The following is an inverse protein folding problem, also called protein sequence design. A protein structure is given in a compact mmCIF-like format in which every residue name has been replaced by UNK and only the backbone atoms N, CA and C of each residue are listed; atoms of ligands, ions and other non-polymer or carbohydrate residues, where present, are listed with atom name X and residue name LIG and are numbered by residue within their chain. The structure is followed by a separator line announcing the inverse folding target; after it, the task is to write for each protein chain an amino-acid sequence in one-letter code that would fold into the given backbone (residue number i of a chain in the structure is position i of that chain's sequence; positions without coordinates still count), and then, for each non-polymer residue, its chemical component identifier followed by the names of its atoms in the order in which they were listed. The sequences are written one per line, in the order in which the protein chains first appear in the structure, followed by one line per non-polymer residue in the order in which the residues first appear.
data_IF_581676558063
#
_entry.id   IF_581676558063
#
_cell.length_a   1.000
_cell.length_b   1.000
_cell.length_c   1.000
_cell.angle_alpha   90.00
_cell.angle_beta   90.00
_cell.angle_gamma   90.00
#
_symmetry.space_group_name_H-M   'P 1'
#
loop_
_entity.id
_entity.type
_entity.pdbx_description
1 polymer ?
#
# COMPACT_ATOMS: atom_id res chain seq x y z
N UNK A 1 0.17 12.96 -2.74
CA UNK A 1 0.93 12.73 -1.53
C UNK A 1 0.75 12.00 0.04
N UNK A 2 0.28 11.06 0.52
CA UNK A 2 0.33 10.87 1.63
C UNK A 2 1.19 11.14 2.41
N UNK A 3 0.81 12.29 3.52
CA UNK A 3 2.36 12.08 4.60
C UNK A 3 1.75 12.16 5.67
N UNK A 4 2.06 11.31 6.35
CA UNK A 4 2.12 11.14 7.96
C UNK A 4 3.06 11.44 8.77
N UNK A 5 3.80 12.19 9.61
CA UNK A 5 4.78 12.76 10.20
C UNK A 5 5.74 13.85 10.19
N UNK A 6 5.82 14.77 11.01
CA UNK A 6 6.42 16.27 11.38
C UNK A 6 6.87 16.80 9.81
N UNK A 7 7.03 18.23 10.24
CA UNK A 7 6.88 19.37 9.66
C UNK A 7 8.36 19.41 8.97
N UNK A 8 9.31 18.81 9.22
CA UNK A 8 10.45 18.69 8.83
C UNK A 8 11.21 18.01 7.47
N UNK A 9 10.69 18.65 6.16
CA UNK A 9 11.47 18.67 4.89
C UNK A 9 11.46 17.30 4.40
N UNK A 10 11.72 16.32 4.87
CA UNK A 10 11.51 14.65 4.46
C UNK A 10 10.69 14.80 3.17
N UNK A 11 11.07 13.56 1.93
CA UNK A 11 10.37 13.87 0.52
C UNK A 11 9.74 12.63 0.81
N UNK A 12 8.83 12.53 1.88
CA UNK A 12 7.24 11.58 1.41
C UNK A 12 8.16 10.30 1.85
N UNK A 13 9.27 9.98 1.51
CA UNK A 13 10.17 8.59 1.69
C UNK A 13 10.60 8.09 3.28
N UNK A 14 10.56 6.99 3.76
CA UNK A 14 10.50 6.73 4.92
C UNK A 14 11.30 5.25 4.43
N UNK A 15 12.85 5.55 5.11
CA UNK A 15 13.86 4.87 4.53
C UNK A 15 14.76 4.58 6.35
N UNK A 16 15.53 3.36 6.25
CA UNK A 16 16.41 3.33 7.41
C UNK A 16 15.60 3.63 8.80
N UNK A 17 14.21 3.48 8.84
CA UNK A 17 13.86 3.74 10.29
C UNK A 17 13.63 3.16 11.44
N UNK A 18 14.28 3.41 12.67
CA UNK A 18 14.53 2.46 13.30
C UNK A 18 13.14 1.75 14.21
N UNK A 19 13.21 0.91 15.02
CA UNK A 19 12.44 0.19 15.70
C UNK A 19 11.02 1.16 16.12
N UNK A 20 11.68 2.03 16.90
CA UNK A 20 11.00 2.80 17.34
C UNK A 20 10.13 4.33 16.90
N UNK A 21 10.88 4.47 15.34
CA UNK A 21 10.11 5.35 14.69
C UNK A 21 8.75 4.43 13.88
N UNK A 22 9.80 3.58 13.37
CA UNK A 22 8.87 2.47 12.50
C UNK A 22 7.22 2.40 13.50
N UNK A 23 7.12 2.13 14.77
CA UNK A 23 6.31 1.68 15.73
C UNK A 23 5.05 2.76 15.93
N UNK A 24 5.86 3.78 16.44
CA UNK A 24 5.31 5.52 16.27
C UNK A 24 4.52 5.74 14.26
N UNK A 25 5.31 5.58 13.60
CA UNK A 25 4.48 5.52 12.09
C UNK A 25 3.03 4.56 12.59
N UNK A 26 3.45 3.36 12.62
CA UNK A 26 2.51 2.55 12.62
C UNK A 26 1.55 2.40 13.21
N UNK A 27 1.58 3.17 14.62
CA UNK A 27 0.35 3.76 15.27
C UNK A 27 -0.02 4.92 15.10
N UNK A 28 0.42 5.74 14.14
CA UNK A 28 -0.67 6.79 13.69
C UNK A 28 -1.24 6.35 12.68
N UNK A 29 -0.65 5.66 11.90
CA UNK A 29 -1.71 4.83 10.63
C UNK A 29 -2.63 3.84 11.25
N UNK A 30 -2.49 2.60 12.20
CA UNK A 30 -3.43 1.93 12.27
C UNK A 30 -4.11 2.11 13.82
N UNK A 31 -3.98 3.55 14.13
CA UNK A 31 -4.81 3.31 15.35
C UNK A 31 -3.71 3.32 16.66
N UNK A 32 -3.84 3.74 17.71
CA UNK A 32 -2.26 3.71 18.72
C UNK A 32 -2.47 2.46 19.87
N UNK A 33 -2.26 2.64 21.15
CA UNK A 33 -2.86 2.13 22.19
C UNK A 33 -2.46 2.99 23.26
N UNK A 34 -3.75 2.92 24.42
CA UNK A 34 -4.05 3.81 25.52
C UNK A 34 -5.25 4.87 25.19
N UNK A 35 -4.40 5.45 25.43
CA UNK A 35 -4.91 7.15 26.12
C UNK A 35 -5.26 8.16 24.87
N UNK A 36 -4.33 7.72 23.43
CA UNK A 36 -4.31 8.37 22.16
C UNK A 36 -4.79 7.22 21.47
N UNK A 37 -6.32 7.41 21.34
CA UNK A 37 -7.25 6.79 20.45
C UNK A 37 -7.48 7.81 19.11
N UNK A 38 -6.47 8.75 18.68
CA UNK A 38 -7.14 10.13 18.18
C UNK A 38 -6.67 9.43 16.83
N UNK A 39 -5.31 8.07 16.54
CA UNK A 39 -5.00 7.87 14.97
C UNK A 39 -6.00 6.39 14.46
N UNK A 40 -5.90 6.21 13.65
CA UNK A 40 -6.66 4.82 13.03
C UNK A 40 -7.29 4.93 11.47
N UNK A 41 -6.16 5.07 10.65
CA UNK A 41 -6.26 5.11 9.44
C UNK A 41 -6.15 3.58 8.96
N UNK A 42 -6.57 2.81 7.98
CA UNK A 42 -6.17 1.31 7.22
C UNK A 42 -4.77 1.86 7.02
N UNK A 43 -4.03 0.55 6.99
CA UNK A 43 -2.38 0.88 6.44
C UNK A 43 -2.49 -0.09 4.73
N UNK A 44 -2.25 0.33 3.89
CA UNK A 44 -2.35 -0.14 2.52
C UNK A 44 -0.88 -0.21 2.46
N UNK A 45 -0.58 -2.08 1.66
CA UNK A 45 0.52 -2.49 1.84
C UNK A 45 0.92 -2.49 0.28
N UNK A 46 1.73 -2.92 -0.12
CA UNK A 46 2.01 -3.20 -1.43
C UNK A 46 3.34 -4.99 -0.97
N UNK A 47 2.92 -5.65 -1.55
CA UNK A 47 3.83 -7.09 -1.58
C UNK A 47 4.75 -7.01 -2.61
N UNK A 48 6.15 -7.26 -2.19
CA UNK A 48 7.14 -6.92 -3.04
C UNK A 48 7.97 -8.56 -2.79
N UNK A 49 7.21 -9.23 -2.35
CA UNK A 49 7.95 -10.69 -2.09
C UNK A 49 8.56 -11.22 -4.14
N UNK A 50 7.66 -11.02 -4.59
CA UNK A 50 7.61 -11.65 -5.93
C UNK A 50 8.73 -10.81 -6.82
N UNK A 51 9.74 -11.00 -7.50
CA UNK A 51 10.98 -10.71 -7.91
C UNK A 51 10.25 -9.96 -9.54
N UNK A 52 8.61 -10.01 -10.16
CA UNK A 52 8.25 -9.22 -10.66
C UNK A 52 7.60 -7.65 -10.11
N UNK A 53 8.16 -7.51 -8.74
CA UNK A 53 7.30 -6.48 -8.28
C UNK A 53 8.44 -5.85 -8.04
N UNK A 54 9.37 -4.40 -7.81
CA UNK A 54 9.91 -4.00 -7.17
C UNK A 54 9.52 -2.25 -6.52
N UNK A 55 10.15 -1.05 -6.11
CA UNK A 55 9.69 0.18 -5.79
C UNK A 55 10.90 0.75 -6.07
N UNK A 56 10.60 2.55 -6.55
CA UNK A 56 11.54 3.43 -6.12
C UNK A 56 11.14 4.12 -5.98
N UNK A 57 12.06 4.82 -5.52
CA UNK A 57 11.79 6.38 -4.65
C UNK A 57 11.38 7.54 -5.54
N UNK A 58 10.89 8.94 -5.00
CA UNK A 58 10.20 9.55 -5.68
C UNK A 58 10.75 10.38 -6.87
N UNK A 59 12.28 9.99 -7.15
CA UNK A 59 12.81 10.46 -8.10
C UNK A 59 13.51 9.57 -9.14
N UNK A 60 12.57 8.17 -9.19
CA UNK A 60 12.46 7.33 -10.41
C UNK A 60 14.40 6.31 -9.80
N UNK A 61 14.82 6.82 -8.34
CA UNK A 61 15.87 5.87 -8.34
C UNK A 61 15.60 4.78 -7.22
N UNK A 62 16.11 3.05 -7.93
CA UNK A 62 15.80 1.91 -6.83
C UNK A 62 16.42 2.40 -5.63
N UNK A 63 15.17 1.70 -4.81
CA UNK A 63 14.88 1.52 -3.43
C UNK A 63 14.71 -0.19 -2.98
N UNK A 64 15.85 -0.78 -1.77
CA UNK A 64 15.01 -1.46 -1.16
C UNK A 64 14.17 -2.00 -0.65
N UNK A 65 12.96 -2.70 -0.62
CA UNK A 65 11.96 -2.71 0.07
C UNK A 65 11.91 -2.96 1.99
N UNK A 66 13.62 -3.62 1.76
CA UNK A 66 13.81 -4.17 3.30
C UNK A 66 14.27 -2.51 4.22
N UNK A 67 14.91 -1.76 3.46
CA UNK A 67 14.82 -0.41 4.03
C UNK A 67 13.78 0.79 4.05
N UNK A 68 12.69 0.36 3.67
CA UNK A 68 11.44 0.95 3.77
C UNK A 68 10.53 0.55 4.56
N UNK A 69 10.09 1.37 5.67
CA UNK A 69 8.74 1.04 6.19
C UNK A 69 7.63 -0.38 5.45
N UNK A 70 7.26 -1.29 6.15
CA UNK A 70 7.72 -1.75 6.87
C UNK A 70 8.87 -3.06 7.27
N UNK A 71 9.92 -2.33 7.82
CA UNK A 71 10.93 -3.45 7.68
C UNK A 71 11.39 -4.27 8.57
N UNK A 72 10.00 -4.39 9.68
CA UNK A 72 10.46 -5.18 10.78
C UNK A 72 9.12 -6.11 10.70
N UNK A 73 8.74 -7.65 11.02
CA UNK A 73 8.32 -8.47 11.58
C UNK A 73 7.38 -7.80 12.93
N UNK A 74 7.97 -7.13 13.48
CA UNK A 74 7.67 -6.61 15.29
C UNK A 74 6.70 -5.82 15.00
N UNK A 75 6.30 -5.07 14.23
CA UNK A 75 5.23 -3.79 13.90
C UNK A 75 3.79 -4.67 14.00
N UNK A 76 3.98 -4.96 12.82
CA UNK A 76 2.43 -6.17 12.39
C UNK A 76 2.52 -7.66 13.31
N UNK A 77 3.46 -7.54 14.06
CA UNK A 77 3.78 -9.43 14.00
C UNK A 77 4.43 -10.41 13.26
N UNK A 78 3.42 -11.23 13.13
CA UNK A 78 3.90 -12.58 11.86
C UNK A 78 2.30 -12.06 11.58
N UNK A 79 1.85 -11.31 11.22
CA UNK A 79 0.66 -11.25 10.50
C UNK A 79 1.06 -10.73 9.46
N UNK A 80 2.17 -10.00 8.50
CA UNK A 80 2.64 -9.78 7.73
C UNK A 80 4.19 -9.98 7.43
N UNK A 81 4.70 -10.64 6.35
CA UNK A 81 5.85 -10.73 6.20
C UNK A 81 6.96 -9.16 5.96
N UNK A 82 8.11 -9.59 6.25
CA UNK A 82 9.09 -9.06 5.56
C UNK A 82 9.42 -8.06 4.41
N UNK A 83 8.47 -8.64 3.46
CA UNK A 83 8.32 -7.96 2.01
C UNK A 83 6.85 -7.43 1.53
N UNK A 84 6.55 -6.49 2.28
CA UNK A 84 5.57 -5.68 2.41
C UNK A 84 5.95 -3.63 3.05
N UNK A 85 5.71 -3.17 1.65
CA UNK A 85 6.17 -1.70 1.68
C UNK A 85 4.94 -1.15 2.12
N UNK A 86 4.70 0.25 2.72
CA UNK A 86 3.16 0.68 3.01
C UNK A 86 3.56 1.85 2.25
N UNK A 87 2.32 1.51 1.17
CA UNK A 87 1.94 3.10 0.09
C UNK A 87 1.41 3.98 1.44
N UNK A 88 0.69 4.38 2.49
CA UNK A 88 0.49 5.36 3.77
C UNK A 88 1.96 6.06 3.74
N UNK A 89 2.68 5.30 4.20
CA UNK A 89 3.69 5.68 4.96
C UNK A 89 4.98 5.99 3.74
N UNK A 90 5.34 5.47 3.06
CA UNK A 90 6.59 6.24 1.81
C UNK A 90 5.70 6.28 0.59
N UNK A 91 6.23 7.39 -0.18
CA UNK A 91 5.88 8.18 -1.07
C UNK A 91 7.26 6.86 -2.40
N UNK A 92 6.55 5.94 -2.72
CA UNK A 92 6.99 5.28 -3.86
C UNK A 92 6.47 5.10 -5.23
N UNK A 93 7.26 4.58 -5.61
CA UNK A 93 6.67 4.28 -7.66
C UNK A 93 6.47 2.59 -7.05
N UNK A 94 5.59 2.07 -7.39
CA UNK A 94 5.30 0.48 -7.52
C UNK A 94 5.98 0.05 -9.48
N UNK A 95 6.65 -0.64 -9.32
CA UNK A 95 7.11 -0.98 -10.70
C UNK A 95 7.47 -2.51 -11.17
N UNK A 96 6.23 -2.57 -11.90
CA UNK A 96 6.15 -4.40 -12.32
C UNK A 96 7.10 -4.94 -13.29
N UNK A 97 7.77 -5.66 -13.26
CA UNK A 97 8.39 -6.67 -14.37
C UNK A 97 9.84 -7.00 -13.19
N UNK A 98 10.39 -7.61 -13.77
CA UNK A 98 12.10 -7.85 -13.79
C UNK A 98 12.86 -6.72 -13.74
N UNK A 99 14.11 -6.89 -13.83
CA UNK A 99 15.20 -5.42 -13.67
C UNK A 99 15.45 -4.93 -14.86
N UNK A 100 14.13 -5.31 -15.66
CA UNK A 100 14.09 -4.81 -17.10
C UNK A 100 12.53 -4.97 -17.71
N UNK A 101 11.55 -4.47 -16.50
CA UNK A 101 10.12 -4.15 -16.80
C UNK A 101 9.53 -5.37 -17.47
N UNK A 102 7.88 -5.03 -17.35
CA UNK A 102 7.29 -5.88 -18.37
C UNK A 102 7.38 -5.86 -19.59
N UNK A 103 7.67 -6.55 -20.44
CA UNK A 103 7.83 -7.17 -21.55
C UNK A 103 5.98 -5.94 -22.68
N UNK A 104 6.30 -4.83 -23.71
CA UNK A 104 4.97 -4.41 -24.25
C UNK A 104 4.08 -5.62 -24.69
N UNK A 105 2.78 -5.22 -24.17
CA UNK A 105 1.71 -6.32 -24.36
C UNK A 105 1.58 -7.20 -23.75
N UNK A 106 2.39 -7.05 -22.08
CA UNK A 106 2.18 -8.21 -21.39
C UNK A 106 0.72 -8.18 -20.26
N UNK A 107 0.33 -9.44 -20.04
CA UNK A 107 -0.76 -8.98 -18.75
C UNK A 107 0.07 -10.17 -17.73
N UNK A 108 -0.14 -9.66 -16.32
CA UNK A 108 0.74 -10.10 -15.23
C UNK A 108 -0.51 -10.29 -14.22
N UNK A 109 -0.93 -11.71 -13.49
CA UNK A 109 -1.68 -10.94 -12.38
C UNK A 109 -0.95 -11.70 -10.83
N UNK A 110 -1.56 -10.93 -9.97
CA UNK A 110 -0.82 -10.76 -8.47
C UNK A 110 -1.63 -11.42 -7.84
N UNK A 111 -1.51 -12.44 -7.15
CA UNK A 111 -2.89 -12.88 -6.14
C UNK A 111 -3.21 -12.33 -5.01
N UNK A 112 -1.80 -11.82 -4.46
CA UNK A 112 -1.73 -11.19 -2.86
C UNK A 112 -1.23 -9.76 -3.54
N UNK A 113 -1.31 -8.81 -4.29
CA UNK A 113 -0.52 -7.70 -4.28
C UNK A 113 -0.66 -6.38 -3.59
N UNK A 114 -2.17 -6.47 -3.11
CA UNK A 114 -1.94 -5.17 -1.78
C UNK A 114 -2.34 -5.88 -0.76
N UNK A 115 -2.21 -5.54 0.51
CA UNK A 115 -2.79 -6.03 1.77
C UNK A 115 -3.07 -5.11 2.55
N UNK A 116 -3.79 -5.14 3.05
CA UNK A 116 -4.89 -4.15 3.98
C UNK A 116 -4.85 -4.71 5.61
N UNK A 117 -3.86 -3.13 6.45
CA UNK A 117 -3.98 -3.65 7.95
C UNK A 117 -5.39 -2.73 8.64
N UNK A 118 -5.82 -3.59 9.54
CA UNK A 118 -7.63 -3.12 9.90
C UNK A 118 -6.88 -1.86 10.88
N UNK A 119 -7.86 -0.61 10.86
CA UNK A 119 -7.72 0.44 12.30
C UNK A 119 -7.66 -0.58 13.58
N UNK A 120 -7.07 -0.11 14.74
CA UNK A 120 -7.32 -0.81 16.23
C UNK A 120 -8.18 -0.19 17.13
N UNK A 121 -9.31 0.73 16.29
CA UNK A 121 -9.97 1.40 16.71
C UNK A 121 -11.79 1.13 16.68
N UNK A 122 -12.17 -0.03 16.17
CA UNK A 122 -13.07 -0.58 15.88
C UNK A 122 -14.19 0.00 14.77
N UNK A 123 -13.43 1.20 14.35
CA UNK A 123 -14.43 1.74 12.94
C UNK A 123 -13.73 1.34 11.35
N UNK A 124 -14.98 0.90 10.89
CA UNK A 124 -14.79 0.79 9.22
C UNK A 124 -13.91 1.84 8.52
N UNK A 125 -13.37 1.44 7.73
CA UNK A 125 -12.77 2.10 6.75
C UNK A 125 -13.20 1.65 4.98
N UNK A 126 -13.03 2.78 4.29
CA UNK A 126 -13.51 1.98 2.92
C UNK A 126 -12.39 2.73 1.82
N UNK A 127 -11.37 1.33 1.62
CA UNK A 127 -10.28 1.89 0.92
C UNK A 127 -10.65 1.64 -0.67
N UNK A 128 -10.31 2.75 -1.54
CA UNK A 128 -10.47 2.71 -3.00
C UNK A 128 -9.32 3.49 -3.44
N UNK A 129 -9.52 2.64 -4.52
CA UNK A 129 -8.05 3.14 -5.67
C UNK A 129 -8.92 3.92 -7.14
N UNK A 130 -8.15 4.92 -7.95
CA UNK A 130 -8.14 5.56 -8.68
C UNK A 130 -7.08 5.53 -9.83
N UNK A 131 -7.39 5.81 -10.99
CA UNK A 131 -6.28 6.33 -11.80
C UNK A 131 -6.11 7.51 -12.52
N UNK A 132 -4.87 7.89 -12.41
CA UNK A 132 -5.00 9.28 -13.50
C UNK A 132 -5.31 8.95 -14.85
N UNK A 133 -4.87 7.81 -14.97
CA UNK A 133 -4.89 6.79 -16.70
C UNK A 133 -6.42 6.34 -16.74
N UNK A 134 -6.74 7.01 -18.27
CA UNK A 134 -8.69 6.04 -18.50
C UNK A 134 -8.30 4.64 -18.21
N UNK A 135 -9.58 4.02 -18.21
CA UNK A 135 -9.53 1.99 -17.99
C UNK A 135 -8.67 1.87 -19.11
N UNK A 136 -9.23 1.88 -20.26
CA UNK A 136 -8.38 0.99 -21.03
C UNK A 136 -7.36 1.57 -20.92
N UNK A 137 -6.68 2.23 -20.40
CA UNK A 137 -5.48 3.02 -20.26
C UNK A 137 -4.23 2.66 -19.42
N UNK A 138 -4.78 2.10 -18.25
CA UNK A 138 -4.16 1.92 -16.84
C UNK A 138 -3.39 0.37 -17.11
N UNK A 139 -2.15 0.75 -16.74
CA UNK A 139 -1.09 -0.47 -16.18
C UNK A 139 -2.22 -1.17 -14.61
N UNK A 140 -2.52 -0.81 -14.32
CA UNK A 140 -3.21 -1.64 -13.16
C UNK A 140 -4.41 -1.67 -13.59
N UNK A 141 -4.81 -2.98 -14.02
CA UNK A 141 -6.10 -2.88 -14.70
C UNK A 141 -7.09 -3.73 -13.71
N UNK A 142 -7.14 -4.06 -13.05
CA UNK A 142 -7.78 -4.47 -12.05
C UNK A 142 -7.52 -4.80 -10.18
N UNK A 143 -8.15 -4.49 -9.73
CA UNK A 143 -8.22 -4.69 -8.15
C UNK A 143 -9.27 -5.66 -7.80
N UNK A 144 -8.77 -6.95 -6.88
CA UNK A 144 -10.03 -7.98 -6.03
C UNK A 144 -11.01 -8.06 -7.47
N UNK A 145 -10.47 -8.31 -8.49
CA UNK A 145 -11.32 -7.91 -9.96
C UNK A 145 -12.25 -7.07 -10.21
N UNK A 146 -12.19 -6.13 -9.62
CA UNK A 146 -12.97 -4.57 -10.21
C UNK A 146 -11.96 -3.78 -11.13
N UNK A 147 -12.08 -3.71 -12.01
CA UNK A 147 -11.18 -2.80 -12.82
C UNK A 147 -11.66 -1.41 -12.57
N UNK A 148 -10.04 -0.67 -12.90
CA UNK A 148 -10.17 0.64 -12.39
C UNK A 148 -11.06 1.95 -13.09
N UNK A 149 -11.47 2.93 -12.80
CA UNK A 149 -11.84 3.77 -12.97
C UNK A 149 -11.25 4.99 -13.56
N UNK A 150 -11.19 6.00 -14.06
CA UNK A 150 -10.41 7.44 -14.40
C UNK A 150 -11.63 8.59 -14.03
N UNK A 151 -12.73 8.39 -14.55
CA UNK A 151 -13.44 9.31 -14.71
C UNK A 151 -13.77 9.59 -13.22
N UNK A 152 -14.77 10.64 -13.14
CA UNK A 152 -15.16 11.31 -11.69
C UNK A 152 -16.07 10.77 -11.14
N UNK A 153 -16.33 10.01 -11.88
CA UNK A 153 -17.91 8.84 -11.47
C UNK A 153 -17.17 7.92 -10.51
N UNK A 154 -17.00 8.19 -9.07
CA UNK A 154 -16.06 6.87 -8.06
C UNK A 154 -17.36 6.06 -7.71
N UNK A 155 -18.43 5.45 -8.27
CA UNK A 155 -19.49 4.60 -8.02
C UNK A 155 -18.85 3.33 -8.07
N UNK A 156 -17.81 3.01 -8.89
CA UNK A 156 -17.45 1.95 -9.76
C UNK A 156 -16.15 1.79 -9.70
N UNK A 157 -15.32 2.55 -8.84
CA UNK A 157 -13.64 2.08 -8.26
C UNK A 157 -13.23 0.87 -7.29
N UNK A 158 -12.55 0.22 -7.62
CA UNK A 158 -12.48 -0.70 -6.76
C UNK A 158 -12.28 -0.19 -5.50
N UNK A 159 -12.89 -0.94 -4.52
CA UNK A 159 -13.18 -0.18 -3.09
C UNK A 159 -13.56 -1.42 -2.29
N UNK A 160 -12.70 -1.29 -1.36
CA UNK A 160 -12.64 -2.80 -0.04
C UNK A 160 -13.08 -1.85 1.40
N UNK A 161 -13.73 -2.31 1.56
CA UNK A 161 -14.08 -1.98 3.18
C UNK A 161 -13.47 -3.02 4.21
N UNK A 162 -12.92 -2.31 4.97
CA UNK A 162 -11.80 -2.57 5.97
C UNK A 162 -12.73 -2.79 7.41
N UNK A 163 -13.24 -3.84 7.96
CA UNK A 163 -13.31 -4.02 9.42
C UNK A 163 -12.56 -3.23 10.51
N UNK A 164 -12.81 -2.24 10.89
CA UNK A 164 -12.01 -2.23 12.15
C UNK A 164 -11.40 -3.14 13.06
N UNK A 165 -11.05 -3.55 13.56
CA UNK A 165 -10.29 -4.26 14.82
C UNK A 165 -10.76 -3.11 16.10
N UNK A 166 -10.84 -4.15 17.61
CA UNK A 166 -10.58 -3.21 18.57
C UNK A 166 -10.01 -4.18 19.50
N UNK A 167 -8.74 -4.14 19.19
CA UNK A 167 -7.67 -4.65 20.05
C UNK A 167 -7.22 -3.90 21.62
N UNK A 168 -6.65 -4.35 21.91
CA UNK A 168 -6.76 -4.05 24.21
C UNK A 168 -5.37 -4.07 23.99
N UNK A 169 -4.31 -4.15 23.07
CA UNK A 169 -3.12 -4.05 23.28
C UNK A 169 -2.25 -3.31 21.74
N UNK A 170 -3.06 -2.54 20.95
CA UNK A 170 -2.89 -2.05 19.85
C UNK A 170 -2.08 -2.67 18.75
N UNK A 171 -1.72 -2.19 18.14
CA UNK A 171 -1.17 -2.69 16.58
C UNK A 171 -0.62 -4.27 16.93
N UNK A 172 0.49 -4.41 18.15
CA UNK A 172 1.00 -5.46 17.92
C UNK A 172 0.16 -7.11 18.64
N UNK A 173 -1.50 -7.14 18.29
CA UNK A 173 -2.48 -7.63 18.34
C UNK A 173 -3.12 -8.08 17.38
N UNK A 174 -2.31 -7.42 16.28
CA UNK A 174 -3.13 -7.43 14.28
C UNK A 174 -2.17 -8.94 14.36
N UNK A 175 -3.25 -10.06 13.42
CA UNK A 175 -3.34 -11.18 13.38
C UNK A 175 -3.16 -11.64 12.13
N UNK A 176 -2.36 -12.31 11.30
CA UNK A 176 -2.79 -12.35 9.83
C UNK A 176 -3.99 -12.67 9.14
N UNK A 177 -4.81 -13.11 10.17
CA UNK A 177 -6.79 -13.69 10.29
C UNK A 177 -7.17 -12.06 9.90
N UNK A 178 -6.60 -11.22 10.15
CA UNK A 178 -6.87 -10.01 10.35
C UNK A 178 -6.98 -8.68 9.22
N UNK A 179 -5.52 -9.46 8.27
CA UNK A 179 -5.37 -9.00 7.27
C UNK A 179 -6.01 -9.15 5.95
N UNK A 180 -6.29 -8.30 5.20
CA UNK A 180 -7.36 -8.81 4.15
C UNK A 180 -6.05 -8.28 2.50
N UNK A 181 -6.17 -9.66 1.83
CA UNK A 181 -5.20 -9.04 1.12
C UNK A 181 -6.13 -9.10 -0.24
N UNK A 182 -5.42 -8.18 -1.12
CA UNK A 182 -6.61 -8.66 -2.94
C UNK A 182 -5.44 -8.67 -3.98
N UNK A 183 -6.28 -9.70 -4.74
CA UNK A 183 -5.44 -9.34 -6.14
C UNK A 183 -5.77 -8.52 -7.00
N UNK A 184 -4.78 -8.34 -8.11
CA UNK A 184 -4.50 -7.11 -8.66
C UNK A 184 -4.05 -7.62 -10.39
N UNK A 185 -4.47 -7.21 -11.04
CA UNK A 185 -4.25 -7.29 -12.73
C UNK A 185 -3.45 -6.27 -12.99
N UNK A 186 -2.05 -6.26 -13.57
CA UNK A 186 -1.51 -5.10 -14.68
C UNK A 186 -1.36 -5.60 -16.07
N UNK A 187 -1.59 -5.12 -16.82
CA UNK A 187 -1.52 -5.40 -18.41
C UNK A 187 -1.23 -3.71 -18.95
N UNK A 188 0.38 -4.38 -19.46
CA UNK A 188 0.58 -2.65 -20.07
C UNK A 188 0.40 -1.85 -21.62
N UNK A 189 -0.49 -2.64 -21.98
CA UNK A 189 -1.36 -2.68 -23.35
C UNK A 189 -0.65 -1.65 -24.38
N UNK A 190 0.81 -1.32 -23.97
CA UNK A 190 1.53 -0.43 -24.86
C UNK A 190 2.33 -0.68 -25.66
N UNK A 191 3.34 -0.69 -26.44
CA UNK A 191 4.43 -0.70 -27.15
C UNK A 191 5.91 -0.38 -26.53
N UNK A 192 5.82 0.55 -25.53
CA UNK A 192 6.62 0.92 -24.53
C UNK A 192 6.82 0.77 -23.08
N UNK A 193 7.55 2.07 -22.51
CA UNK A 193 7.92 1.96 -20.76
C UNK A 193 7.06 3.31 -20.46
N UNK A 194 5.66 2.91 -20.21
CA UNK A 194 4.70 3.52 -19.66
C UNK A 194 5.11 3.68 -18.55
N UNK A 195 3.99 4.66 -17.39
CA UNK A 195 4.40 5.04 -15.81
C UNK A 195 2.56 5.74 -15.60
N UNK A 196 1.85 5.59 -14.93
CA UNK A 196 1.15 6.02 -14.37
C UNK A 196 0.99 6.82 -12.94
N UNK A 197 -0.24 7.43 -12.42
CA UNK A 197 -0.31 7.77 -11.04
C UNK A 197 -1.30 6.54 -10.18
N UNK A 198 -0.76 6.42 -9.22
CA UNK A 198 -2.47 5.40 -8.69
C UNK A 198 -2.99 6.43 -7.52
N UNK A 199 -3.95 6.84 -7.10
CA UNK A 199 -4.37 7.75 -6.53
C UNK A 199 -5.08 6.69 -5.29
N UNK A 200 -5.30 6.58 -4.22
CA UNK A 200 -5.74 6.02 -3.05
C UNK A 200 -6.61 6.83 -1.97
N UNK A 201 -7.80 6.33 -1.95
CA UNK A 201 -8.57 7.59 -1.24
C UNK A 201 -8.98 6.14 0.55
N UNK A 202 -8.66 7.07 1.73
CA UNK A 202 -9.31 6.11 2.55
C UNK A 202 -10.32 6.96 2.96
N UNK A 203 -11.30 6.39 3.61
CA UNK A 203 -12.71 7.19 4.16
C UNK A 203 -13.31 6.34 4.99
#
# INVERSE_FOLDING_TARGET
MNVFGDSGGTTGLVDDANSGEEANIAETITGGSGEDETGGAVDVLINTANKSISVAGPDGGGVSATDLFPSAASIYGDAIGTEYVSLVANDVTIVFGDEQGLPPSSSVGFSNLFAFVPNTNGTEFDVRFESDAAADASLLTEIGGTGLNSDDDTSNDPSFTISGVSEPNGQSAIESGSITEQPASVDTTTSDNTSQTLDITIE
#
